data_IF_102145780852
#
_entry.id   IF_102145780852
#
_cell.length_a   1.000
_cell.length_b   1.000
_cell.length_c   1.000
_cell.angle_alpha   90.00
_cell.angle_beta   90.00
_cell.angle_gamma   90.00
#
_symmetry.space_group_name_H-M   'P 1'
#
loop_
_entity.id
_entity.type
_entity.pdbx_description
1 polymer ?
#
# COMPACT_ATOMS: atom_id res chain seq x y z
N UNK A 1 23.19 -13.12 -5.39
CA UNK A 1 22.35 -13.11 -6.41
C UNK A 1 22.68 -12.83 -7.89
N UNK A 2 23.02 -11.86 -8.22
CA UNK A 2 23.12 -11.23 -9.56
C UNK A 2 24.63 -12.44 -10.49
N UNK A 3 25.14 -13.09 -9.67
CA UNK A 3 25.75 -14.28 -10.28
C UNK A 3 25.69 -15.20 -10.66
N UNK A 4 24.21 -15.73 -10.25
CA UNK A 4 23.38 -16.46 -11.06
C UNK A 4 22.29 -16.72 -11.75
N UNK A 5 21.57 -15.63 -11.97
CA UNK A 5 20.25 -14.98 -12.65
C UNK A 5 21.08 -13.94 -13.45
N UNK A 6 22.15 -13.23 -13.48
CA UNK A 6 22.46 -12.37 -14.09
C UNK A 6 21.88 -10.78 -13.38
N UNK A 7 22.40 -9.61 -13.80
CA UNK A 7 21.82 -8.22 -13.14
C UNK A 7 20.36 -8.26 -13.61
N UNK A 8 19.48 -7.48 -12.70
CA UNK A 8 18.26 -7.24 -13.12
C UNK A 8 17.66 -6.35 -14.42
N UNK A 9 16.90 -6.27 -15.22
CA UNK A 9 16.37 -5.51 -16.48
C UNK A 9 15.96 -4.08 -15.94
N UNK A 10 15.35 -4.68 -14.59
CA UNK A 10 14.51 -3.23 -14.07
C UNK A 10 14.64 -3.53 -12.93
N UNK A 11 14.67 -2.30 -12.12
CA UNK A 11 14.84 -2.31 -10.91
C UNK A 11 13.20 -1.46 -9.94
N UNK A 12 12.54 -2.00 -9.47
CA UNK A 12 11.23 -0.77 -9.00
C UNK A 12 12.21 -0.55 -7.44
N UNK A 13 11.57 0.51 -7.20
CA UNK A 13 12.02 1.60 -6.28
C UNK A 13 11.17 2.10 -5.70
N UNK A 14 10.41 2.31 -4.34
CA UNK A 14 9.78 3.55 -3.72
C UNK A 14 10.41 4.93 -3.92
N UNK A 15 11.43 5.03 -3.98
CA UNK A 15 12.18 6.14 -4.73
C UNK A 15 13.20 6.88 -3.80
N UNK A 16 13.48 5.90 -2.72
CA UNK A 16 14.88 6.34 -2.17
C UNK A 16 15.83 6.48 -2.66
N UNK A 17 17.16 7.12 -2.31
CA UNK A 17 18.37 7.69 -2.80
C UNK A 17 18.99 6.36 -2.91
N UNK A 18 19.12 5.70 -1.79
CA UNK A 18 20.10 4.28 -1.67
C UNK A 18 19.74 3.60 -2.57
N UNK A 19 18.11 3.31 -3.01
CA UNK A 19 17.78 2.10 -3.97
C UNK A 19 18.41 2.80 -5.33
N UNK A 20 18.36 4.01 -5.53
CA UNK A 20 18.48 4.15 -6.26
C UNK A 20 20.20 3.65 -6.97
N UNK A 21 20.48 4.20 -5.84
CA UNK A 21 22.47 4.05 -5.92
C UNK A 21 22.77 2.49 -6.10
N UNK A 22 21.95 1.77 -5.16
CA UNK A 22 22.08 0.27 -5.07
C UNK A 22 22.01 -0.62 -6.65
N UNK A 23 21.12 0.19 -7.61
CA UNK A 23 21.13 -0.06 -9.15
C UNK A 23 22.35 -0.14 -9.74
N UNK A 24 23.96 0.53 -9.84
CA UNK A 24 24.87 0.81 -10.34
C UNK A 24 26.01 0.06 -9.03
N UNK A 25 25.70 -0.87 -8.15
CA UNK A 25 26.19 -2.08 -7.40
C UNK A 25 25.44 -3.59 -8.44
N UNK A 26 24.70 -3.69 -9.01
CA UNK A 26 24.18 -4.59 -10.14
C UNK A 26 24.16 -4.58 -11.27
N UNK A 27 25.03 -3.40 -11.44
CA UNK A 27 25.63 -3.36 -13.04
C UNK A 27 26.82 -4.09 -13.46
N UNK A 28 26.46 -4.71 -15.05
CA UNK A 28 27.95 -5.36 -15.41
C UNK A 28 28.31 -4.93 -16.51
N UNK A 29 29.51 -4.78 -17.33
CA UNK A 29 30.19 -4.37 -18.08
C UNK A 29 29.02 -4.50 -19.40
N UNK A 30 28.13 -3.09 -20.11
CA UNK A 30 27.81 -3.62 -21.38
C UNK A 30 25.63 -3.68 -20.82
N UNK A 31 25.66 -3.86 -19.57
CA UNK A 31 23.95 -4.14 -19.30
C UNK A 31 23.61 -3.51 -18.20
N UNK A 32 23.16 -1.81 -18.36
CA UNK A 32 22.40 -0.96 -17.65
C UNK A 32 20.90 -1.78 -16.76
N UNK A 33 20.80 -1.56 -15.55
CA UNK A 33 19.70 -1.40 -14.66
C UNK A 33 18.86 -0.63 -14.79
N UNK A 34 17.80 -0.29 -15.37
CA UNK A 34 16.59 0.89 -15.51
C UNK A 34 16.16 0.94 -14.25
N UNK A 35 16.02 1.93 -13.69
CA UNK A 35 15.26 2.38 -12.34
C UNK A 35 14.27 3.02 -12.51
N UNK A 36 12.77 2.29 -12.22
CA UNK A 36 11.40 2.61 -12.39
C UNK A 36 10.71 2.97 -11.32
N UNK A 37 10.32 4.20 -10.92
CA UNK A 37 9.73 4.36 -9.70
C UNK A 37 8.41 2.96 -9.02
N UNK A 38 7.98 3.57 -8.09
CA UNK A 38 6.35 2.52 -7.41
C UNK A 38 5.79 3.67 -7.80
N UNK A 39 4.49 3.22 -8.44
CA UNK A 39 3.43 4.49 -8.60
C UNK A 39 2.72 4.73 -7.84
N UNK A 40 2.08 3.56 -7.03
CA UNK A 40 1.70 3.78 -5.37
C UNK A 40 2.04 5.13 -4.66
N UNK A 41 3.63 5.10 -4.55
CA UNK A 41 4.24 6.06 -3.94
C UNK A 41 4.21 7.39 -4.37
N UNK A 42 4.37 7.27 -5.63
CA UNK A 42 4.13 8.27 -6.49
C UNK A 42 2.72 9.09 -6.11
N UNK A 43 2.13 8.57 -6.52
CA UNK A 43 0.42 8.73 -6.27
C UNK A 43 0.01 9.37 -4.90
N UNK A 44 0.53 8.33 -3.52
CA UNK A 44 0.47 9.06 -2.08
C UNK A 44 1.13 10.49 -1.87
N UNK A 45 1.88 10.42 -2.38
CA UNK A 45 3.33 11.17 -2.19
C UNK A 45 2.65 12.96 -2.74
N UNK A 46 1.97 12.39 -4.27
CA UNK A 46 1.62 13.39 -4.83
C UNK A 46 -0.33 14.11 -4.06
N UNK A 47 -0.85 13.35 -3.89
CA UNK A 47 -1.92 13.55 -2.75
C UNK A 47 -1.38 14.79 -1.52
N UNK A 48 -0.51 13.97 -1.14
CA UNK A 48 0.34 14.51 0.13
C UNK A 48 0.34 15.96 -0.45
N UNK A 49 1.22 16.22 -0.80
CA UNK A 49 1.92 17.75 -1.68
C UNK A 49 0.64 18.70 -2.17
N UNK A 50 -0.34 18.03 -2.37
CA UNK A 50 -1.54 18.72 -3.21
C UNK A 50 -2.19 19.05 -1.29
N UNK A 51 -2.78 18.24 -1.13
CA UNK A 51 -3.94 18.24 -0.35
C UNK A 51 -3.68 17.97 1.34
N UNK A 52 -2.67 17.34 1.67
CA UNK A 52 -1.97 16.40 2.57
C UNK A 52 -1.57 18.13 3.88
N UNK A 53 -0.80 18.83 3.16
CA UNK A 53 -0.24 19.51 3.85
C UNK A 53 -1.25 21.01 4.13
N UNK A 54 -2.97 20.74 3.70
CA UNK A 54 -3.51 22.01 3.90
C UNK A 54 -4.29 21.80 5.63
N UNK A 55 -4.25 23.42 6.05
CA UNK A 55 -5.13 23.40 7.42
C UNK A 55 -6.51 22.36 7.11
N UNK A 56 -7.29 22.74 6.78
CA UNK A 56 -8.76 22.37 6.08
C UNK A 56 -8.48 20.74 6.38
N UNK A 57 -7.51 20.39 5.27
CA UNK A 57 -7.52 19.02 5.43
C UNK A 57 -6.85 17.95 6.71
N UNK A 58 -6.21 18.76 7.67
CA UNK A 58 -5.67 18.34 8.64
C UNK A 58 -6.39 18.45 9.97
N UNK A 59 -7.54 19.85 9.89
CA UNK A 59 -8.41 19.90 10.70
C UNK A 59 -9.97 18.51 10.43
N UNK A 60 -9.59 18.61 9.53
CA UNK A 60 -11.00 17.75 9.12
C UNK A 60 -10.49 15.88 9.79
N UNK A 61 -9.25 15.75 9.69
CA UNK A 61 -8.75 14.50 10.32
C UNK A 61 -8.50 14.17 11.43
N UNK A 62 -8.72 15.46 11.96
CA UNK A 62 -8.42 15.55 13.79
C UNK A 62 -9.92 15.28 14.46
N UNK A 63 -10.68 16.43 13.54
CA UNK A 63 -12.05 15.75 13.32
C UNK A 63 -13.13 14.49 13.61
N UNK A 64 -12.47 14.23 12.79
CA UNK A 64 -12.79 12.46 12.35
C UNK A 64 -12.16 11.42 13.53
N UNK A 65 -11.02 11.80 13.92
CA UNK A 65 -10.31 11.25 15.47
C UNK A 65 -10.82 11.30 16.38
N UNK A 66 -11.53 12.64 17.00
CA UNK A 66 -12.00 12.54 17.89
C UNK A 66 -13.77 12.54 17.82
N UNK A 67 -14.20 12.49 17.22
CA UNK A 67 -15.75 11.60 16.40
C UNK A 67 -15.68 10.29 16.54
N UNK A 68 -14.62 9.42 16.02
CA UNK A 68 -14.38 8.43 16.28
C UNK A 68 -14.39 8.03 17.86
N UNK A 69 -14.06 8.64 18.65
CA UNK A 69 -13.59 8.29 20.11
C UNK A 69 -14.80 8.90 20.50
N UNK A 70 -15.60 9.52 20.56
CA UNK A 70 -16.84 10.09 21.19
C UNK A 70 -17.93 9.31 20.45
N UNK A 71 -18.11 8.76 19.57
CA UNK A 71 -19.38 7.80 19.18
C UNK A 71 -19.46 6.19 19.31
N UNK A 72 -17.99 5.47 18.98
CA UNK A 72 -17.89 4.05 19.05
C UNK A 72 -18.59 2.99 19.74
N UNK A 73 -18.83 4.22 21.25
CA UNK A 73 -18.89 3.50 22.22
C UNK A 73 -20.89 3.97 22.52
N UNK A 74 -21.67 4.48 21.60
CA UNK A 74 -23.25 4.68 21.56
C UNK A 74 -23.82 4.27 20.57
N UNK A 75 -25.20 4.79 20.76
CA UNK A 75 -25.88 4.43 20.11
C UNK A 75 -25.54 4.71 18.19
N UNK A 76 -24.60 5.66 18.02
CA UNK A 76 -24.17 6.06 16.69
C UNK A 76 -23.01 5.43 16.26
N UNK A 77 -22.24 4.13 17.16
CA UNK A 77 -21.45 3.55 16.74
C UNK A 77 -21.53 2.84 15.31
N UNK A 78 -22.57 3.02 14.37
CA UNK A 78 -22.13 1.97 13.25
C UNK A 78 -22.57 3.08 12.42
N UNK A 79 -22.20 4.27 13.02
CA UNK A 79 -21.43 5.65 12.09
C UNK A 79 -20.08 6.15 12.36
N UNK A 80 -18.87 5.45 13.22
CA UNK A 80 -17.84 5.66 13.52
C UNK A 80 -17.26 5.61 12.66
N UNK A 81 -16.65 6.86 12.53
CA UNK A 81 -15.34 6.75 11.16
C UNK A 81 -14.18 5.64 11.05
N UNK A 82 -13.90 5.34 10.05
CA UNK A 82 -12.56 4.15 9.87
C UNK A 82 -11.87 4.65 11.03
N UNK A 83 -10.64 3.96 11.44
CA UNK A 83 -9.27 4.14 11.94
C UNK A 83 -8.53 4.64 11.36
N UNK A 84 -7.83 5.40 11.73
CA UNK A 84 -6.78 6.03 10.87
C UNK A 84 -5.47 5.71 11.09
N UNK A 85 -4.53 5.39 10.34
CA UNK A 85 -3.43 4.47 10.19
C UNK A 85 -2.67 5.47 10.09
N UNK A 86 -1.87 5.55 10.90
CA UNK A 86 -0.19 6.71 11.11
C UNK A 86 0.40 6.17 9.96
N UNK A 87 0.87 5.26 9.97
CA UNK A 87 1.69 4.69 8.36
C UNK A 87 1.37 4.56 7.37
N UNK A 88 2.12 4.86 5.76
CA UNK A 88 1.44 4.89 5.02
C UNK A 88 -0.14 5.69 4.55
N UNK A 89 -0.21 6.54 5.47
CA UNK A 89 -1.60 7.44 5.77
C UNK A 89 -2.11 7.88 4.01
N UNK A 90 -1.37 8.51 3.65
CA UNK A 90 -1.79 8.77 2.14
C UNK A 90 -2.08 7.58 0.89
N UNK A 91 -1.58 6.52 1.45
CA UNK A 91 -2.11 5.39 0.70
C UNK A 91 -3.35 4.62 0.99
N UNK A 92 -3.99 4.99 2.01
CA UNK A 92 -5.05 4.24 2.61
C UNK A 92 -6.13 5.46 2.88
N UNK A 93 -6.34 6.47 2.37
CA UNK A 93 -7.59 7.72 2.47
C UNK A 93 -8.61 7.58 2.35
N UNK A 94 -9.32 6.48 1.07
CA UNK A 94 -10.17 6.03 0.32
C UNK A 94 -11.19 5.62 1.56
N UNK A 95 -10.81 4.69 2.48
CA UNK A 95 -12.22 4.47 3.45
C UNK A 95 -12.67 5.81 4.32
N UNK A 96 -11.70 7.21 5.11
CA UNK A 96 -11.60 7.88 5.40
C UNK A 96 -12.85 8.73 4.84
N UNK A 97 -11.80 9.00 3.61
CA UNK A 97 -12.97 9.99 2.78
C UNK A 97 -14.43 9.90 2.32
N UNK A 98 -14.38 8.38 2.08
CA UNK A 98 -15.96 7.77 1.72
C UNK A 98 -16.70 7.86 2.99
N UNK A 99 -15.87 7.44 4.28
CA UNK A 99 -16.88 8.15 5.27
C UNK A 99 -17.47 9.19 5.40
N UNK A 100 -16.97 10.26 4.93
CA UNK A 100 -17.10 11.89 5.05
C UNK A 100 -18.30 11.99 3.70
N UNK A 101 -18.28 11.63 2.58
CA UNK A 101 -18.51 11.69 2.10
C UNK A 101 -20.57 10.86 2.29
N UNK A 102 -20.22 9.49 2.46
CA UNK A 102 -21.42 9.35 3.05
C UNK A 102 -21.91 9.52 4.29
N UNK A 103 -21.60 10.17 5.53
CA UNK A 103 -22.14 10.83 6.37
C UNK A 103 -22.41 12.48 6.04
N UNK A 104 -22.21 13.20 4.79
CA UNK A 104 -22.67 14.21 4.35
C UNK A 104 -24.02 13.67 3.53
N UNK A 105 -24.00 13.20 2.81
CA UNK A 105 -25.40 12.61 2.12
C UNK A 105 -25.72 11.97 3.23
N UNK A 106 -26.13 11.68 4.27
CA UNK A 106 -26.84 10.93 5.03
C UNK A 106 -27.22 12.65 6.34
N UNK A 107 -26.77 13.29 6.30
CA UNK A 107 -27.23 14.42 7.01
C UNK A 107 -28.09 15.59 6.14
N UNK A 108 -27.63 15.09 4.79
CA UNK A 108 -28.59 15.97 3.87
C UNK A 108 -29.91 15.22 3.35
N UNK A 109 -30.10 13.84 3.63
CA UNK A 109 -31.48 13.28 3.50
C UNK A 109 -32.21 12.95 4.38
N UNK A 110 -33.14 14.13 4.65
CA UNK A 110 -34.02 13.67 5.89
C UNK A 110 -34.90 12.11 5.94
N UNK A 111 -35.14 11.64 4.71
CA UNK A 111 -35.86 10.57 4.75
C UNK A 111 -34.72 9.23 5.50
N UNK A 112 -33.32 9.69 5.29
CA UNK A 112 -32.41 8.68 5.78
C UNK A 112 -32.53 8.71 6.93
N UNK A 113 -32.52 9.65 7.65
CA UNK A 113 -32.47 10.38 9.42
C UNK A 113 -33.73 9.95 10.23
N UNK A 114 -34.59 9.11 9.45
CA UNK A 114 -35.76 8.55 9.97
C UNK A 114 -35.65 7.02 10.49
N UNK A 115 -35.19 6.43 9.44
CA UNK A 115 -35.33 5.38 9.11
C UNK A 115 -34.40 4.70 10.42
N UNK A 116 -33.32 4.78 11.36
CA UNK A 116 -32.49 4.54 12.33
C UNK A 116 -32.68 4.28 13.77
N UNK A 117 -33.77 4.72 14.04
CA UNK A 117 -34.13 4.79 15.35
C UNK A 117 -32.98 5.51 16.11
N UNK A 118 -32.67 6.32 15.75
CA UNK A 118 -31.55 7.44 16.24
C UNK A 118 -32.42 8.44 15.92
N UNK A 119 -32.28 10.01 17.11
CA UNK A 119 -32.69 11.31 16.58
C UNK A 119 -31.78 12.11 15.77
N UNK A 120 -32.49 13.16 15.18
CA UNK A 120 -32.13 13.26 14.34
C UNK A 120 -31.19 14.39 14.98
N UNK A 121 -31.83 14.80 15.64
CA UNK A 121 -30.72 16.22 16.48
C UNK A 121 -29.85 15.38 17.17
N UNK A 122 -29.44 14.40 17.58
CA UNK A 122 -28.16 13.58 17.95
C UNK A 122 -27.16 13.36 17.09
N UNK A 123 -27.63 13.34 15.67
CA UNK A 123 -27.24 12.60 14.96
C UNK A 123 -26.16 13.94 14.52
N UNK A 124 -27.20 15.00 14.49
CA UNK A 124 -26.79 16.23 13.81
C UNK A 124 -25.85 16.73 15.27
N UNK A 125 -25.69 16.79 16.12
CA UNK A 125 -24.84 17.22 17.77
C UNK A 125 -23.47 16.74 17.07
N UNK A 126 -23.64 15.08 16.89
CA UNK A 126 -22.25 14.14 17.18
C UNK A 126 -21.84 14.71 15.35
N UNK A 127 -22.47 14.67 14.34
CA UNK A 127 -21.65 14.32 12.84
C UNK A 127 -21.64 15.82 12.49
N UNK A 128 -22.60 16.75 12.26
CA UNK A 128 -23.14 17.79 12.35
C UNK A 128 -21.81 18.72 11.13
N UNK A 129 -20.83 18.58 12.13
CA UNK A 129 -20.05 19.54 11.83
C UNK A 129 -18.83 18.68 10.46
N UNK A 130 -19.26 17.67 9.92
CA UNK A 130 -19.16 16.78 8.53
C UNK A 130 -19.36 17.78 6.89
N UNK A 131 -20.85 18.50 7.39
CA UNK A 131 -21.21 19.47 6.55
C UNK A 131 -20.54 20.21 5.98
N UNK A 132 -19.84 21.11 6.83
CA UNK A 132 -18.67 22.13 6.41
C UNK A 132 -17.42 21.82 5.43
N UNK A 133 -17.19 20.66 5.33
CA UNK A 133 -16.24 19.79 4.50
C UNK A 133 -17.14 19.12 3.11
N UNK A 134 -18.26 19.73 2.74
CA UNK A 134 -18.89 19.11 1.76
C UNK A 134 -18.29 19.48 0.23
N UNK A 135 -17.53 20.19 0.48
CA UNK A 135 -16.87 20.56 -1.04
C UNK A 135 -15.74 20.34 -0.95
N UNK A 136 -14.87 20.39 -0.37
CA UNK A 136 -13.37 19.32 0.30
C UNK A 136 -13.80 18.32 0.35
N UNK A 137 -14.70 17.59 0.31
CA UNK A 137 -14.36 16.01 0.45
C UNK A 137 -15.15 15.89 -1.04
N UNK A 138 -15.65 16.68 -1.79
CA UNK A 138 -16.00 16.33 -3.12
C UNK A 138 -15.17 16.08 -3.62
N UNK A 139 -13.95 17.53 -3.70
CA UNK A 139 -12.89 17.28 -4.15
C UNK A 139 -11.71 16.33 -3.95
N UNK A 140 -11.37 15.92 -2.81
CA UNK A 140 -10.73 14.86 -2.11
C UNK A 140 -11.00 13.70 -2.56
N UNK A 141 -12.13 13.30 -2.63
CA UNK A 141 -12.93 11.87 -3.41
C UNK A 141 -12.56 11.78 -4.77
N UNK A 142 -12.63 13.00 -5.24
CA UNK A 142 -11.95 12.87 -7.05
C UNK A 142 -10.29 13.04 -7.12
N UNK A 143 -9.66 13.53 -6.52
CA UNK A 143 -8.47 13.13 -6.36
C UNK A 143 -8.18 11.26 -6.34
N UNK A 144 -8.88 11.15 -4.99
CA UNK A 144 -8.33 9.67 -4.42
C UNK A 144 -9.10 9.06 -5.74
N UNK A 145 -10.17 9.01 -6.34
CA UNK A 145 -10.54 8.04 -7.29
C UNK A 145 -9.58 8.25 -8.70
N UNK A 146 -9.08 9.65 -8.84
CA UNK A 146 -8.11 9.90 -9.54
C UNK A 146 -6.65 8.81 -9.84
N UNK A 147 -6.79 8.84 -8.24
CA UNK A 147 -5.05 7.62 -7.88
C UNK A 147 -5.71 6.33 -8.26
N UNK A 148 -6.99 5.87 -7.47
CA UNK A 148 -7.27 4.25 -7.63
C UNK A 148 -7.74 4.11 -9.34
N UNK A 149 -7.68 4.42 -9.67
CA UNK A 149 -8.50 4.81 -11.43
C UNK A 149 -6.74 4.31 -12.39
N UNK A 150 -5.63 5.59 -11.54
CA UNK A 150 -4.30 4.99 -12.43
C UNK A 150 -3.51 4.05 -11.64
N UNK A 151 -3.73 3.78 -10.49
CA UNK A 151 -3.47 2.31 -9.96
C UNK A 151 -3.89 1.25 -10.41
N UNK A 152 -5.30 0.67 -10.57
CA UNK A 152 -5.95 -0.02 -11.11
C UNK A 152 -5.62 0.06 -12.72
N UNK A 153 -5.41 0.73 -13.58
CA UNK A 153 -4.67 0.65 -14.83
C UNK A 153 -3.35 0.43 -15.04
N UNK A 154 -2.25 0.69 -14.25
CA UNK A 154 -1.21 0.43 -14.37
C UNK A 154 -0.77 -1.36 -13.71
N UNK A 155 -1.78 -1.84 -12.80
CA UNK A 155 -1.63 -2.68 -12.31
C UNK A 155 -2.37 -4.23 -12.97
N UNK A 156 -3.43 -3.76 -13.43
CA UNK A 156 -4.16 -4.36 -14.77
C UNK A 156 -3.02 -4.97 -16.02
N UNK A 157 -2.80 -3.75 -16.76
CA UNK A 157 -2.09 -3.45 -17.83
C UNK A 157 -0.17 -3.26 -17.97
N UNK A 158 -0.16 -3.30 -16.73
CA UNK A 158 1.79 -2.77 -16.83
C UNK A 158 1.87 -1.54 -17.57
N UNK A 159 2.98 -0.95 -17.37
CA UNK A 159 4.10 0.00 -18.13
C UNK A 159 3.84 -0.59 -19.47
N UNK A 160 4.24 -0.19 -20.51
CA UNK A 160 4.67 -0.34 -21.65
C UNK A 160 4.26 1.15 -22.44
N UNK A 161 4.90 1.37 -23.85
CA UNK A 161 4.87 2.43 -24.43
C UNK A 161 3.68 2.69 -25.37
N UNK A 162 3.16 3.89 -24.67
CA UNK A 162 1.66 4.40 -25.40
C UNK A 162 1.26 4.25 -24.23
N UNK A 163 1.24 3.72 -22.42
CA UNK A 163 0.55 3.83 -21.52
C UNK A 163 0.08 5.14 -21.42
N UNK A 164 0.74 6.19 -20.93
CA UNK A 164 0.43 7.34 -20.75
C UNK A 164 -1.22 7.91 -21.15
N UNK A 165 -0.93 7.59 -22.59
CA UNK A 165 -2.13 8.09 -23.84
C UNK A 165 -3.74 7.23 -23.76
N UNK A 166 -3.01 5.86 -22.98
CA UNK A 166 -4.34 5.43 -22.79
C UNK A 166 -4.81 5.50 -21.39
N UNK A 167 -3.92 5.94 -20.30
CA UNK A 167 -4.21 6.34 -18.95
C UNK A 167 -5.00 7.86 -18.82
N UNK A 168 -4.82 8.36 -20.19
CA UNK A 168 -5.05 9.97 -20.11
C UNK A 168 -6.63 9.51 -20.68
N UNK A 169 -6.59 8.55 -21.45
CA UNK A 169 -8.24 8.69 -21.81
C UNK A 169 -9.11 8.03 -20.59
N UNK A 170 -8.75 7.42 -19.81
CA UNK A 170 -9.25 6.76 -18.90
C UNK A 170 -9.51 7.78 -17.72
N UNK A 171 -8.72 8.87 -17.39
CA UNK A 171 -8.96 9.20 -16.36
C UNK A 171 -10.02 10.65 -17.02
N UNK A 172 -9.33 10.75 -18.44
CA UNK A 172 -10.86 11.61 -19.17
C UNK A 172 -12.21 11.60 -18.89
N UNK A 173 -12.21 10.21 -18.93
CA UNK A 173 -13.82 9.23 -19.24
C UNK A 173 -13.99 9.31 -17.91
N UNK A 174 -13.34 9.49 -16.41
CA UNK A 174 -13.81 9.59 -15.20
C UNK A 174 -14.20 10.85 -14.95
N UNK A 175 -13.18 11.58 -15.52
CA UNK A 175 -13.47 13.53 -14.91
C UNK A 175 -15.02 13.69 -15.70
N UNK A 176 -15.28 13.21 -17.14
CA UNK A 176 -16.46 13.63 -17.67
C UNK A 176 -17.77 12.96 -16.85
N UNK A 177 -17.80 12.12 -15.77
CA UNK A 177 -18.57 11.37 -15.23
C UNK A 177 -19.20 12.80 -14.02
N UNK A 178 -18.35 13.09 -13.83
CA UNK A 178 -18.41 14.57 -12.71
C UNK A 178 -19.42 15.63 -12.75
N UNK A 179 -19.38 15.89 -14.22
CA UNK A 179 -20.26 17.04 -14.61
C UNK A 179 -19.74 19.00 -14.06
N UNK A 180 -18.62 18.41 -13.25
CA UNK A 180 -18.34 20.10 -12.80
C UNK A 180 -16.53 19.89 -12.46
N UNK A 181 -15.58 20.93 -13.19
CA UNK A 181 -14.03 21.09 -13.08
C UNK A 181 -13.56 20.62 -11.04
N UNK A 182 -12.90 20.08 -10.95
CA UNK A 182 -12.19 20.55 -9.73
C UNK A 182 -10.29 20.83 -9.91
N UNK A 183 -9.74 21.58 -9.68
CA UNK A 183 -8.52 22.14 -10.15
C UNK A 183 -7.22 21.26 -9.84
N UNK A 184 -7.77 20.50 -8.54
CA UNK A 184 -6.74 19.67 -7.43
C UNK A 184 -6.27 18.38 -8.69
N UNK A 185 -8.17 18.07 -8.78
CA UNK A 185 -8.28 16.47 -9.44
C UNK A 185 -7.56 16.75 -10.86
N UNK A 186 -7.86 17.42 -11.72
CA UNK A 186 -7.18 17.96 -13.03
C UNK A 186 -5.29 18.09 -12.70
N UNK A 187 -4.92 18.46 -11.68
CA UNK A 187 -3.52 18.96 -11.37
C UNK A 187 -3.43 17.14 -10.61
N UNK A 188 -3.68 16.74 -10.21
CA UNK A 188 -3.03 15.32 -10.04
C UNK A 188 -3.42 14.45 -10.84
N UNK A 189 -4.56 14.06 -11.91
CA UNK A 189 -4.63 13.47 -13.25
C UNK A 189 -3.41 14.00 -14.36
N UNK A 190 -2.78 15.31 -14.06
CA UNK A 190 -1.78 15.85 -15.06
C UNK A 190 -0.60 14.86 -14.64
N UNK A 191 -0.14 15.44 -13.26
CA UNK A 191 1.21 14.61 -12.68
C UNK A 191 1.12 13.11 -12.62
N UNK A 192 -0.38 12.57 -12.44
CA UNK A 192 0.08 10.86 -12.97
C UNK A 192 0.53 10.61 -14.31
N UNK A 193 -0.48 11.13 -15.27
CA UNK A 193 -0.45 11.00 -16.67
C UNK A 193 1.36 11.35 -17.16
N UNK A 194 1.56 12.29 -16.49
CA UNK A 194 3.43 12.86 -17.10
C UNK A 194 4.27 11.51 -16.43
N UNK A 195 4.01 11.47 -14.80
CA UNK A 195 4.97 10.22 -14.64
C UNK A 195 4.92 8.89 -15.38
N UNK A 196 3.44 8.93 -15.35
CA UNK A 196 3.67 7.82 -16.89
C UNK A 196 4.20 7.80 -17.73
N UNK A 197 4.32 8.66 -18.22
CA UNK A 197 4.83 9.27 -19.48
C UNK A 197 6.42 9.23 -19.63
N UNK A 198 6.79 10.09 -18.16
CA UNK A 198 8.45 9.52 -18.37
C UNK A 198 8.94 8.13 -17.98
N UNK A 199 8.33 7.44 -17.01
CA UNK A 199 8.47 6.42 -17.12
C UNK A 199 8.62 5.17 -18.37
N UNK A 200 7.20 5.61 -19.40
CA UNK A 200 7.20 4.60 -20.51
C UNK A 200 8.35 5.23 -21.43
N UNK A 201 9.38 6.01 -21.52
CA UNK A 201 10.38 6.53 -21.79
C UNK A 201 11.55 5.67 -21.85
N UNK A 202 11.55 5.36 -20.19
CA UNK A 202 12.92 4.66 -19.71
C UNK A 202 13.14 3.23 -20.44
N UNK A 203 11.77 2.76 -20.91
CA UNK A 203 11.51 1.12 -20.92
C UNK A 203 12.08 0.71 -22.78
N UNK A 204 12.36 -0.45 -23.08
CA UNK A 204 13.06 -0.34 -23.91
C UNK A 204 11.97 -1.02 -25.00
N UNK A 205 11.81 -0.95 -26.07
CA UNK A 205 11.03 -1.36 -27.40
C UNK A 205 10.05 -2.54 -27.32
N UNK A 206 9.01 -2.89 -27.54
CA UNK A 206 8.06 -3.89 -26.78
C UNK A 206 8.53 -4.35 -25.48
N UNK A 207 8.78 -3.62 -24.59
CA UNK A 207 9.16 -4.68 -23.01
C UNK A 207 7.22 -4.26 -22.25
N UNK A 208 7.01 -4.51 -21.16
CA UNK A 208 6.26 -4.21 -20.64
C UNK A 208 6.90 -4.73 -19.18
N UNK A 209 6.65 -3.58 -18.26
CA UNK A 209 7.09 -3.91 -17.04
C UNK A 209 6.00 -3.41 -15.51
N UNK A 210 6.24 -4.23 -14.53
CA UNK A 210 5.83 -3.71 -13.53
C UNK A 210 5.99 -2.69 -12.78
N UNK A 211 5.29 -1.59 -12.01
CA UNK A 211 5.75 0.14 -11.44
C UNK A 211 4.57 -0.06 -10.16
N UNK A 212 4.58 -1.23 -9.49
CA UNK A 212 3.90 -1.09 -8.55
C UNK A 212 4.26 -2.22 -7.63
N UNK A 213 4.73 -1.97 -6.15
CA UNK A 213 4.80 -2.77 -5.22
C UNK A 213 3.95 -3.72 -4.52
N UNK A 214 2.91 -3.21 -4.82
CA UNK A 214 1.44 -3.56 -3.86
C UNK A 214 1.28 -5.38 -3.61
N UNK A 215 1.98 -6.02 -5.31
CA UNK A 215 1.38 -7.25 -4.67
C UNK A 215 2.86 -7.88 -3.72
N UNK A 216 4.20 -7.25 -3.99
CA UNK A 216 5.40 -7.48 -2.98
C UNK A 216 4.44 -7.18 -1.82
N UNK A 217 4.53 -6.03 -1.16
CA UNK A 217 3.43 -5.62 -0.02
C UNK A 217 2.41 -6.44 0.22
N UNK A 218 1.42 -7.03 -0.68
CA UNK A 218 0.56 -7.89 0.17
C UNK A 218 1.29 -9.17 0.60
N UNK A 219 2.05 -10.05 0.12
CA UNK A 219 3.22 -10.86 0.22
C UNK A 219 3.96 -10.76 1.29
N UNK A 220 4.32 -9.57 1.82
CA UNK A 220 5.08 -9.40 3.08
C UNK A 220 3.67 -9.26 4.00
N UNK A 221 2.63 -8.44 3.56
CA UNK A 221 1.82 -8.56 4.92
C UNK A 221 0.77 -9.71 5.55
N UNK A 222 1.10 -11.41 4.64
CA UNK A 222 0.48 -12.50 4.71
C UNK A 222 1.85 -12.57 5.41
N UNK A 223 3.14 -12.68 4.91
CA UNK A 223 4.52 -13.44 6.00
C UNK A 223 4.57 -12.74 7.13
N UNK A 224 3.81 -11.64 7.80
CA UNK A 224 4.18 -11.04 8.68
C UNK A 224 3.07 -11.34 9.61
N UNK A 225 1.61 -12.04 8.93
CA UNK A 225 0.76 -12.23 9.67
C UNK A 225 0.98 -13.65 10.10
N UNK A 226 1.58 -14.59 9.26
CA UNK A 226 1.78 -16.01 9.73
C UNK A 226 2.95 -15.83 10.82
N UNK A 227 4.02 -14.77 10.68
CA UNK A 227 4.92 -14.47 11.92
C UNK A 227 4.48 -14.25 13.25
N UNK A 228 3.09 -13.22 13.30
CA UNK A 228 2.83 -13.27 14.25
C UNK A 228 1.90 -14.21 15.14
N UNK A 229 1.60 -15.70 14.65
CA UNK A 229 0.85 -16.41 14.75
C UNK A 229 2.18 -17.23 15.75
N UNK A 230 3.70 -17.15 15.06
CA UNK A 230 4.52 -17.61 15.72
C UNK A 230 5.85 -17.06 16.87
N UNK A 231 5.57 -17.96 18.09
CA UNK A 231 5.93 -16.98 19.22
C UNK A 231 7.62 -16.39 18.95
N UNK A 232 8.27 -16.70 17.99
CA UNK A 232 9.83 -16.44 17.52
C UNK A 232 9.57 -15.67 16.44
N UNK A 233 9.59 -14.72 17.07
CA UNK A 233 9.55 -13.61 15.47
C UNK A 233 11.69 -13.27 14.50
N UNK A 234 11.68 -13.08 13.72
CA UNK A 234 12.85 -12.93 13.24
C UNK A 234 13.18 -13.80 11.84
N UNK A 235 13.78 -13.47 11.37
CA UNK A 235 14.81 -14.45 10.15
C UNK A 235 14.65 -15.59 10.73
N UNK A 236 13.75 -16.83 10.37
CA UNK A 236 13.76 -18.03 10.65
C UNK A 236 13.24 -18.65 9.38
N UNK A 237 13.27 -20.31 9.80
CA UNK A 237 12.61 -21.24 8.62
C UNK A 237 11.39 -20.25 8.04
N UNK A 238 10.68 -19.81 8.35
CA UNK A 238 9.58 -19.28 8.02
C UNK A 238 9.85 -18.19 6.60
N UNK A 239 10.72 -17.69 6.83
CA UNK A 239 11.81 -16.72 5.46
C UNK A 239 11.34 -17.60 4.45
N UNK A 240 12.05 -18.84 4.77
CA UNK A 240 12.01 -20.20 3.18
C UNK A 240 11.06 -20.57 3.38
N UNK A 241 10.09 -20.24 3.38
CA UNK A 241 8.23 -20.41 2.96
C UNK A 241 7.57 -19.12 2.58
N UNK A 242 8.16 -18.42 2.16
CA UNK A 242 7.49 -17.15 1.96
C UNK A 242 7.51 -17.11 0.25
N UNK A 243 8.38 -18.13 -0.52
CA UNK A 243 7.97 -18.25 -2.08
C UNK A 243 6.57 -19.53 -1.99
N UNK A 244 6.49 -20.21 -0.97
CA UNK A 244 5.23 -20.75 -0.96
C UNK A 244 4.04 -19.81 -0.86
N UNK A 245 3.83 -18.41 -0.29
CA UNK A 245 2.50 -18.22 -0.68
C UNK A 245 2.53 -17.41 -1.83
N UNK A 246 2.96 -17.48 -2.79
CA UNK A 246 2.71 -16.98 -4.19
C UNK A 246 3.02 -17.91 -5.23
N UNK A 247 2.21 -19.34 -4.49
CA UNK A 247 2.32 -20.50 -5.26
C UNK A 247 0.53 -20.88 -4.81
N UNK A 248 -0.14 -21.47 -6.01
CA UNK A 248 -0.84 -22.18 -6.08
C UNK A 248 -0.68 -23.79 -5.56
N UNK A 249 -1.79 -24.05 -4.27
CA UNK A 249 -1.47 -25.46 -3.37
C UNK A 249 -1.90 -26.00 -3.91
N UNK A 250 -1.69 -27.45 -4.49
CA UNK A 250 -2.90 -28.91 -4.65
C UNK A 250 -2.40 -29.34 -3.62
N UNK A 251 -3.46 -30.12 -3.75
CA UNK A 251 -2.85 -31.37 -2.36
C UNK A 251 -2.21 -32.58 -2.88
N UNK A 252 -1.95 -32.54 -4.44
CA UNK A 252 -0.93 -33.57 -5.56
C UNK A 252 0.44 -32.49 -4.90
N UNK A 253 0.68 -31.02 -5.18
CA UNK A 253 1.65 -30.63 -5.09
C UNK A 253 2.24 -30.73 -3.73
N UNK A 254 1.20 -30.17 -3.10
CA UNK A 254 1.66 -30.69 -1.03
C UNK A 254 2.32 -32.20 -1.28
N UNK A 255 1.41 -33.68 -1.35
CA UNK A 255 2.09 -34.94 -1.39
C UNK A 255 3.11 -34.84 -2.08
N UNK A 256 3.73 -34.70 -3.26
CA UNK A 256 4.87 -34.88 -4.08
C UNK A 256 5.69 -33.86 -3.48
N UNK A 257 5.82 -32.92 -2.95
CA UNK A 257 6.76 -32.24 -1.82
C UNK A 257 7.11 -32.62 -1.04
N UNK A 258 6.20 -33.20 -0.39
CA UNK A 258 6.37 -34.26 1.08
C UNK A 258 7.22 -35.22 1.08
N UNK A 259 7.18 -35.94 -0.51
CA UNK A 259 7.75 -37.15 -0.94
C UNK A 259 9.00 -36.83 -1.28
N UNK A 260 9.20 -35.77 -1.93
CA UNK A 260 10.51 -35.41 -2.24
C UNK A 260 11.85 -34.72 -1.34
N UNK A 261 11.13 -34.45 -0.47
CA UNK A 261 12.11 -33.39 0.63
C UNK A 261 11.61 -33.69 2.38
N UNK A 262 13.01 -34.53 2.71
CA UNK A 262 12.61 -35.45 4.14
C UNK A 262 12.89 -33.70 5.18
N UNK A 263 12.43 -34.39 5.87
CA UNK A 263 12.14 -32.86 7.08
C UNK A 263 14.18 -32.98 7.32
N UNK A 264 14.79 -33.89 7.62
CA UNK A 264 16.14 -33.62 7.76
C UNK A 264 17.06 -32.87 6.49
N UNK A 265 16.65 -33.42 4.93
CA UNK A 265 17.25 -32.23 3.96
C UNK A 265 16.87 -30.87 4.31
N UNK A 266 15.09 -30.38 4.30
CA UNK A 266 15.21 -28.77 4.52
C UNK A 266 15.71 -28.29 5.75
N UNK A 267 15.57 -29.06 6.83
CA UNK A 267 16.41 -28.54 8.22
C UNK A 267 18.61 -28.26 8.38
N UNK A 268 19.15 -29.34 7.33
CA UNK A 268 20.23 -28.61 6.51
C UNK A 268 20.67 -27.82 5.82
N UNK A 269 19.28 -27.82 4.90
CA UNK A 269 19.38 -26.53 3.75
C UNK A 269 19.22 -25.08 4.44
N UNK A 270 18.52 -25.59 5.49
CA UNK A 270 18.48 -23.94 6.90
C UNK A 270 19.13 -23.55 7.29
N UNK A 271 19.94 -24.67 7.59
CA UNK A 271 21.34 -24.46 8.56
C UNK A 271 21.97 -23.50 7.89
N UNK A 272 22.41 -24.21 6.42
CA UNK A 272 23.28 -23.98 5.39
C UNK A 272 23.09 -22.25 4.93
N UNK A 273 21.72 -21.88 4.49
CA UNK A 273 21.35 -20.57 3.32
C UNK A 273 20.92 -19.73 4.43
N UNK A 274 20.16 -20.00 5.46
CA UNK A 274 19.47 -18.94 6.48
C UNK A 274 20.61 -18.47 7.56
N UNK A 275 21.61 -19.07 7.59
CA UNK A 275 22.89 -18.47 9.08
C UNK A 275 21.44 -18.52 10.25
N UNK A 276 22.27 -18.47 10.93
CA UNK A 276 21.96 -17.59 12.79
C UNK A 276 21.57 -16.40 12.49
N UNK A 277 19.97 -16.32 13.16
CA UNK A 277 19.31 -14.92 13.67
C UNK A 277 20.17 -13.64 14.53
N UNK A 278 20.62 -12.97 14.19
CA UNK A 278 20.57 -11.63 15.26
C UNK A 278 19.75 -12.39 16.76
N UNK A 279 18.55 -12.64 16.83
CA UNK A 279 18.09 -12.93 18.38
C UNK A 279 18.97 -14.26 18.76
N UNK A 280 19.19 -15.45 18.00
CA UNK A 280 19.86 -16.47 18.29
C UNK A 280 21.42 -16.50 18.81
N UNK A 281 21.84 -15.37 18.09
CA UNK A 281 23.78 -14.54 18.49
C UNK A 281 23.65 -14.22 19.64
N UNK A 282 22.19 -13.06 20.06
CA UNK A 282 22.04 -12.56 21.62
C UNK A 282 22.05 -13.20 22.58
N UNK A 283 20.86 -14.52 22.08
CA UNK A 283 20.49 -15.65 23.72
C UNK A 283 21.50 -16.72 23.62
N UNK A 284 23.16 -16.62 22.51
CA UNK A 284 24.23 -17.41 22.76
C UNK A 284 24.95 -16.61 23.54
N UNK A 285 25.31 -15.38 23.05
CA UNK A 285 25.95 -14.42 24.08
C UNK A 285 25.52 -14.08 25.35
N UNK A 286 24.44 -14.22 25.30
CA UNK A 286 23.87 -13.86 27.12
C UNK A 286 23.62 -15.25 27.67
N UNK A 287 23.90 -16.32 27.15
CA UNK A 287 24.05 -17.57 27.99
C UNK A 287 25.77 -17.87 28.61
N UNK A 288 26.62 -17.70 27.63
CA UNK A 288 28.28 -17.46 27.26
C UNK A 288 28.18 -16.57 28.71
N UNK A 289 27.92 -15.36 28.45
CA UNK A 289 28.12 -14.42 29.33
C UNK A 289 27.76 -14.60 30.97
N UNK A 290 26.49 -15.80 31.21
CA UNK A 290 26.36 -15.77 32.31
C UNK A 290 27.11 -17.34 32.88
N UNK A 291 27.80 -18.31 31.61
CA UNK A 291 28.68 -18.88 32.45
C UNK A 291 29.78 -18.79 32.55
N UNK A 292 30.18 -17.69 32.00
CA UNK A 292 31.67 -16.99 32.81
C UNK A 292 31.81 -16.24 33.77
N UNK A 293 30.27 -15.90 34.53
CA UNK A 293 30.15 -15.32 35.86
C UNK A 293 30.19 -16.15 36.54
N UNK A 294 29.65 -17.96 36.14
CA UNK A 294 29.44 -18.55 37.51
C UNK A 294 30.54 -19.83 37.49
N UNK A 295 31.88 -19.64 36.66
CA UNK A 295 33.03 -20.33 36.86
C UNK A 295 34.08 -19.40 37.69
#
# INVERSE_FOLDING_TARGET
>A
MAARIGPPRYLLTDGAVELRESADVLEKPGQKTIVLRDMKHFAANTFEKLIGKSERFTEYLSQLGRTRCRIQQTELSHFAPPPQKPKARFMNLGPTLRWGQMISHHLSDAHSQSRQGVSAARTNEKLGWVREYREELACWNRCEAVMQASLKFINRHGLYRGSAAKLEAVLSKLAACWGTTCELSETMSAKLIEFVRESETLLRENDRSWVSTENLESCFGWFKRLEGQHSIGGFTCLLAAMPMLLTDWTADRVRESLQQVSVKKMKAWVSENLGTTLASRRVTAYRESASAATG
#
